data_IF_472373826715
#
_entry.id   IF_472373826715
#
_cell.length_a   1.000
_cell.length_b   1.000
_cell.length_c   1.000
_cell.angle_alpha   90.00
_cell.angle_beta   90.00
_cell.angle_gamma   90.00
#
_symmetry.space_group_name_H-M   'P 1'
#
loop_
_entity.id
_entity.type
_entity.pdbx_description
1 polymer ?
#
# COMPACT_ATOMS: atom_id res chain seq x y z
N UNK A 1 -15.96 -33.08 52.54
CA UNK A 1 -15.43 -32.90 53.33
C UNK A 1 -14.24 -32.05 53.73
N UNK A 2 -14.30 -31.05 54.81
CA UNK A 2 -13.52 -30.02 55.66
C UNK A 2 -13.33 -28.90 55.07
N UNK A 3 -13.75 -27.52 55.29
CA UNK A 3 -13.51 -26.36 55.42
C UNK A 3 -12.13 -26.33 56.24
N UNK A 4 -11.11 -25.26 55.96
CA UNK A 4 -10.41 -24.19 56.65
C UNK A 4 -10.33 -23.11 56.06
N UNK A 5 -10.89 -21.98 56.25
CA UNK A 5 -10.70 -20.55 56.10
C UNK A 5 -9.53 -20.44 57.29
N UNK A 6 -8.80 -19.02 57.55
CA UNK A 6 -8.40 -18.60 58.02
C UNK A 6 -7.67 -16.92 57.50
N UNK A 7 -8.37 -15.88 58.54
CA UNK A 7 -8.63 -14.54 58.23
C UNK A 7 -7.06 -13.58 58.76
N UNK A 8 -7.29 -12.36 59.14
CA UNK A 8 -6.36 -11.36 59.63
C UNK A 8 -5.12 -11.20 58.53
N UNK A 9 -4.80 -9.73 58.64
CA UNK A 9 -5.09 -8.85 59.57
C UNK A 9 -4.52 -7.17 58.70
N UNK A 10 -5.93 -6.48 58.47
CA UNK A 10 -5.51 -4.56 58.33
C UNK A 10 -4.89 -3.87 59.23
N UNK A 11 -4.26 -3.03 58.67
CA UNK A 11 -3.14 -1.96 59.20
C UNK A 11 -3.30 -0.70 58.43
N UNK A 12 -4.43 0.22 59.12
CA UNK A 12 -4.33 1.57 58.53
C UNK A 12 -2.88 2.35 59.04
N UNK A 13 -2.64 3.27 58.65
CA UNK A 13 -1.70 4.71 58.69
C UNK A 13 -2.34 5.28 57.59
N UNK A 14 -2.53 6.67 58.52
CA UNK A 14 -3.15 7.75 58.47
C UNK A 14 -2.35 9.41 57.80
N UNK A 15 -2.39 9.49 57.03
CA UNK A 15 -2.62 10.88 56.84
C UNK A 15 -1.08 12.42 56.69
N UNK A 16 -1.69 12.96 55.50
CA UNK A 16 -0.29 14.22 55.79
C UNK A 16 -1.04 15.08 54.13
N UNK A 17 -1.72 16.02 54.44
CA UNK A 17 -2.16 17.09 53.56
C UNK A 17 -0.93 18.15 53.39
N UNK A 18 -0.42 18.56 52.62
CA UNK A 18 0.23 19.94 52.40
C UNK A 18 -0.28 20.09 50.82
N UNK A 19 -1.28 21.43 50.58
CA UNK A 19 -0.95 22.26 49.68
C UNK A 19 -0.49 23.45 50.05
N UNK A 20 -0.17 24.43 49.37
CA UNK A 20 -0.49 25.01 48.38
C UNK A 20 0.58 25.65 47.03
N UNK A 21 0.06 26.09 45.79
CA UNK A 21 0.39 27.33 45.44
C UNK A 21 0.47 27.13 44.18
N UNK A 22 -0.72 28.23 43.43
CA UNK A 22 -0.91 28.44 41.83
C UNK A 22 0.30 29.46 41.58
N UNK A 23 0.58 28.94 39.97
CA UNK A 23 1.96 29.41 39.67
C UNK A 23 1.29 29.25 38.11
N UNK A 24 0.72 30.00 37.27
CA UNK A 24 0.49 30.25 35.88
C UNK A 24 1.65 30.56 35.20
N UNK A 25 1.73 29.25 34.36
CA UNK A 25 2.81 29.25 33.04
C UNK A 25 2.28 29.21 32.03
N UNK A 26 2.45 29.96 30.99
CA UNK A 26 2.02 29.35 29.67
C UNK A 26 3.09 27.98 29.01
N UNK A 27 1.29 27.47 28.37
CA UNK A 27 1.80 26.48 27.99
C UNK A 27 2.11 26.63 26.09
N UNK A 28 3.56 26.45 26.45
CA UNK A 28 4.25 26.56 25.21
C UNK A 28 4.45 24.99 24.58
N UNK A 29 3.54 24.51 23.98
CA UNK A 29 3.48 23.47 23.24
C UNK A 29 4.91 23.18 22.52
N UNK A 30 5.64 22.55 23.21
CA UNK A 30 7.17 22.26 22.34
C UNK A 30 6.74 20.52 22.42
N UNK A 31 6.44 20.73 21.17
CA UNK A 31 6.42 18.94 20.18
C UNK A 31 8.10 18.82 20.35
N UNK A 32 7.99 17.81 22.10
CA UNK A 32 9.47 17.30 21.80
C UNK A 32 9.17 15.92 20.74
N UNK A 33 10.09 16.22 19.79
CA UNK A 33 10.56 14.87 18.71
C UNK A 33 10.73 13.75 19.37
N UNK A 34 10.17 12.59 19.97
CA UNK A 34 10.64 11.60 20.32
C UNK A 34 11.85 11.02 19.54
N UNK A 35 12.94 10.89 19.53
CA UNK A 35 14.35 10.34 19.09
C UNK A 35 13.16 8.99 18.24
N UNK A 36 12.80 8.00 17.77
CA UNK A 36 12.88 6.61 17.63
C UNK A 36 13.80 5.73 18.37
N UNK A 37 14.03 5.21 19.22
CA UNK A 37 14.73 4.31 19.14
C UNK A 37 14.82 2.89 18.95
N UNK A 38 15.16 2.64 17.99
CA UNK A 38 14.69 1.40 16.83
C UNK A 38 15.52 1.09 16.54
N UNK A 39 15.66 0.13 15.57
CA UNK A 39 16.62 -0.35 14.54
C UNK A 39 16.21 0.16 13.06
N UNK A 40 14.91 0.88 13.14
CA UNK A 40 14.19 1.80 11.37
C UNK A 40 14.41 3.36 12.07
N UNK A 41 15.03 3.68 13.16
CA UNK A 41 15.76 5.06 13.45
C UNK A 41 15.98 5.62 12.71
N UNK A 42 16.01 6.73 11.65
CA UNK A 42 16.63 7.68 10.42
C UNK A 42 17.28 8.63 11.98
N UNK A 43 18.20 8.37 12.22
CA UNK A 43 18.95 9.96 12.83
C UNK A 43 18.72 11.12 11.96
N UNK A 44 18.00 12.37 12.50
CA UNK A 44 17.62 13.30 12.34
C UNK A 44 19.49 14.21 10.94
N UNK A 45 19.19 13.26 9.83
CA UNK A 45 20.82 13.69 8.94
C UNK A 45 19.82 14.12 7.91
N UNK A 46 20.39 15.24 7.39
CA UNK A 46 20.19 16.01 6.62
C UNK A 46 21.22 15.47 5.00
N UNK A 47 21.62 14.44 5.03
CA UNK A 47 22.16 13.87 4.21
C UNK A 47 21.29 13.43 3.16
N UNK A 48 22.34 13.46 2.17
CA UNK A 48 21.62 13.84 0.57
C UNK A 48 22.38 12.85 -0.32
N UNK A 49 23.85 12.61 0.14
CA UNK A 49 24.68 11.77 -0.63
C UNK A 49 25.35 10.87 -0.33
N UNK A 50 25.23 10.03 -1.21
CA UNK A 50 25.39 8.19 -1.04
C UNK A 50 26.96 7.87 -0.90
N UNK A 51 27.48 8.58 -1.25
CA UNK A 51 29.69 8.14 -0.67
C UNK A 51 29.91 7.24 -1.58
N UNK A 52 29.45 6.71 -3.26
CA UNK A 52 30.00 6.23 -3.58
C UNK A 52 29.20 5.04 -3.59
N UNK A 53 27.84 4.45 -2.75
CA UNK A 53 27.79 3.00 -2.25
C UNK A 53 27.28 2.40 -3.30
N UNK A 54 27.28 1.34 -3.52
CA UNK A 54 26.94 0.51 -4.46
C UNK A 54 25.91 -0.79 -3.78
N UNK A 55 24.33 0.04 -4.07
CA UNK A 55 23.23 -1.47 -3.67
C UNK A 55 22.23 -1.83 -4.33
N UNK A 56 21.40 -2.73 -4.02
CA UNK A 56 20.74 -3.53 -4.98
C UNK A 56 19.56 -2.93 -4.32
N UNK A 57 18.33 -2.79 -5.81
CA UNK A 57 16.88 -2.68 -5.60
C UNK A 57 16.10 -3.54 -6.35
N UNK A 58 15.29 -4.50 -5.86
CA UNK A 58 14.82 -5.31 -6.31
C UNK A 58 13.18 -4.98 -7.02
N UNK A 59 12.85 -5.44 -8.07
CA UNK A 59 11.26 -5.00 -8.55
C UNK A 59 10.39 -6.64 -8.52
N UNK A 60 9.05 -6.81 -8.31
CA UNK A 60 8.21 -7.72 -9.24
C UNK A 60 8.13 -7.15 -11.09
N UNK A 61 7.50 -8.22 -11.68
CA UNK A 61 7.76 -7.97 -13.17
C UNK A 61 6.74 -6.96 -13.58
N UNK A 62 6.04 -6.85 -12.96
CA UNK A 62 5.24 -5.69 -13.49
C UNK A 62 5.51 -4.07 -13.59
N UNK A 63 4.63 -3.23 -14.67
CA UNK A 63 5.54 -2.11 -14.75
C UNK A 63 5.66 -1.15 -13.18
N UNK A 64 4.94 -1.28 -12.70
CA UNK A 64 4.63 -0.07 -11.94
C UNK A 64 5.56 -0.61 -10.34
N UNK A 65 6.14 -1.75 -10.51
CA UNK A 65 7.22 -1.98 -9.89
C UNK A 65 8.44 -1.65 -10.23
N UNK A 66 8.82 -1.93 -11.99
CA UNK A 66 9.82 -1.46 -12.46
C UNK A 66 9.69 0.03 -12.49
N UNK A 67 9.28 0.73 -12.81
CA UNK A 67 9.02 2.21 -12.52
C UNK A 67 9.40 2.92 -11.10
N UNK A 68 8.63 2.05 -10.01
CA UNK A 68 8.58 2.12 -8.74
C UNK A 68 10.80 2.49 -8.38
N UNK A 69 11.48 0.91 -8.84
CA UNK A 69 12.81 0.79 -8.93
C UNK A 69 13.67 1.92 -9.66
N UNK A 70 12.93 2.14 -10.83
CA UNK A 70 13.65 2.98 -11.86
C UNK A 70 13.97 4.35 -10.99
N UNK A 71 12.85 4.91 -10.80
CA UNK A 71 12.71 6.08 -9.80
C UNK A 71 13.57 6.48 -9.17
N UNK A 72 13.65 5.59 -8.28
CA UNK A 72 14.59 4.91 -7.27
C UNK A 72 16.47 5.29 -7.53
N UNK A 73 16.80 4.33 -8.78
CA UNK A 73 17.68 4.31 -9.72
C UNK A 73 18.05 5.81 -9.69
N UNK A 74 17.33 6.20 -10.61
CA UNK A 74 17.55 7.33 -11.87
C UNK A 74 17.83 8.72 -10.49
N UNK A 75 16.53 8.79 -9.40
CA UNK A 75 17.25 9.63 -8.24
C UNK A 75 18.59 9.58 -7.41
N UNK A 76 18.52 8.35 -6.63
CA UNK A 76 19.81 7.92 -6.52
C UNK A 76 21.03 8.25 -6.66
N UNK A 77 20.96 7.60 -7.75
CA UNK A 77 22.14 8.00 -9.09
C UNK A 77 22.77 9.32 -9.30
N UNK A 78 21.55 10.06 -9.23
CA UNK A 78 22.28 12.27 -8.90
C UNK A 78 22.96 12.28 -7.80
N UNK A 79 22.36 11.74 -6.62
CA UNK A 79 22.96 11.88 -5.23
C UNK A 79 24.24 10.72 -4.77
N UNK A 80 25.19 10.28 -5.78
CA UNK A 80 26.32 9.44 -6.01
C UNK A 80 26.25 8.15 -5.20
N UNK A 81 24.91 7.36 -5.44
CA UNK A 81 24.57 6.11 -5.26
C UNK A 81 24.75 5.44 -6.46
N UNK A 82 25.41 4.06 -6.71
CA UNK A 82 25.48 3.16 -7.63
C UNK A 82 23.82 1.91 -7.29
N UNK A 83 23.22 2.02 -8.50
CA UNK A 83 22.20 0.97 -7.91
C UNK A 83 22.14 0.53 -9.11
N UNK A 84 21.96 -1.14 -8.89
CA UNK A 84 21.75 -2.03 -9.57
C UNK A 84 20.25 -2.78 -9.65
N UNK A 85 19.30 -2.31 -10.28
CA UNK A 85 17.91 -3.01 -10.63
C UNK A 85 17.91 -4.10 -11.24
N UNK A 86 18.84 -5.02 -11.56
CA UNK A 86 18.56 -6.17 -12.07
C UNK A 86 18.06 -7.25 -11.49
N UNK A 87 17.68 -6.83 -9.96
CA UNK A 87 16.86 -8.51 -9.33
C UNK A 87 14.98 -8.30 -9.48
N UNK A 88 14.62 -8.91 -10.63
CA UNK A 88 13.36 -9.78 -10.53
C UNK A 88 13.17 -11.15 -10.00
N UNK A 89 11.68 -10.58 -9.15
CA UNK A 89 11.24 -11.98 -8.77
C UNK A 89 10.13 -11.89 -8.54
N UNK A 90 9.04 -12.25 -8.54
CA UNK A 90 7.56 -12.60 -7.94
C UNK A 90 7.60 -13.40 -6.09
N UNK A 91 6.38 -12.62 -5.23
CA UNK A 91 6.44 -13.00 -4.15
C UNK A 91 6.07 -14.40 -4.61
N UNK A 92 6.56 -15.01 -3.03
CA UNK A 92 7.76 -14.42 -1.90
C UNK A 92 8.96 -14.53 -2.51
N UNK A 93 9.37 -14.65 -3.31
CA UNK A 93 10.56 -14.86 -3.64
C UNK A 93 11.41 -13.69 -3.45
N UNK A 94 11.06 -12.48 -3.75
CA UNK A 94 11.42 -11.03 -3.70
C UNK A 94 11.76 -10.56 -2.10
N UNK A 95 10.79 -11.21 -1.88
CA UNK A 95 10.45 -10.92 0.04
C UNK A 95 11.64 -11.91 0.59
N UNK A 96 11.74 -12.98 0.23
CA UNK A 96 13.21 -13.60 0.64
C UNK A 96 14.50 -12.87 0.36
N UNK A 97 14.68 -12.43 -1.22
CA UNK A 97 16.05 -11.81 -1.54
C UNK A 97 16.37 -10.71 -0.66
N UNK A 98 14.95 -9.77 -0.30
CA UNK A 98 15.75 -8.75 0.66
C UNK A 98 16.20 -9.22 2.35
N UNK A 99 15.04 -9.96 2.49
CA UNK A 99 15.13 -10.59 3.81
C UNK A 99 16.66 -11.40 3.63
N UNK A 100 17.24 -12.14 3.08
CA UNK A 100 18.89 -12.71 3.10
C UNK A 100 19.60 -11.89 2.52
N UNK A 101 19.37 -10.60 2.25
CA UNK A 101 20.64 -9.33 2.01
C UNK A 101 20.91 -9.81 0.36
N UNK A 102 20.09 -10.29 -0.45
CA UNK A 102 20.59 -10.28 -2.28
C UNK A 102 20.47 -9.44 -2.69
N UNK A 103 19.49 -8.38 -2.05
CA UNK A 103 18.72 -7.14 -2.20
C UNK A 103 18.28 -6.11 -0.91
N UNK A 104 18.80 -5.08 -1.56
CA UNK A 104 18.88 -4.10 0.40
C UNK A 104 17.91 -3.12 -0.24
N UNK A 105 17.02 -2.91 -1.01
CA UNK A 105 15.84 -2.33 -1.34
C UNK A 105 14.55 -2.72 -2.11
N UNK A 106 13.45 -2.78 -1.74
CA UNK A 106 12.07 -3.20 -2.17
C UNK A 106 10.98 -2.53 -2.23
N UNK A 107 10.27 -1.83 -3.29
CA UNK A 107 9.27 -0.90 -3.16
C UNK A 107 8.06 -2.08 -2.67
N UNK A 108 7.09 -2.12 -1.93
CA UNK A 108 6.36 -3.33 -1.27
C UNK A 108 4.69 -2.89 -0.71
N UNK A 109 3.87 -3.13 -1.32
CA UNK A 109 2.77 -2.91 -0.78
C UNK A 109 2.09 -3.27 0.38
N UNK A 110 1.55 -2.42 1.12
CA UNK A 110 1.28 -2.72 2.40
C UNK A 110 0.22 -3.67 2.03
N UNK A 111 -1.10 -3.75 2.02
CA UNK A 111 -1.65 -5.32 2.05
C UNK A 111 -1.34 -6.23 1.77
N UNK A 112 -0.28 -6.18 0.45
CA UNK A 112 0.56 -7.54 0.11
C UNK A 112 1.39 -8.03 1.44
N UNK A 113 1.97 -6.99 2.10
CA UNK A 113 3.05 -7.40 3.09
C UNK A 113 1.85 -8.08 4.67
N UNK A 114 1.19 -7.55 5.14
CA UNK A 114 0.51 -7.82 5.76
C UNK A 114 -0.78 -8.87 5.72
N UNK A 115 -0.96 -9.29 4.28
CA UNK A 115 -1.81 -10.30 3.82
C UNK A 115 -1.00 -11.94 4.31
N UNK A 116 -1.65 -13.03 3.75
CA UNK A 116 -1.38 -14.00 4.43
C UNK A 116 0.46 -14.77 3.95
N UNK A 117 1.11 -14.07 2.90
CA UNK A 117 1.98 -14.83 2.31
C UNK A 117 3.71 -13.92 3.10
N UNK A 118 3.39 -13.23 4.16
CA UNK A 118 4.57 -12.28 4.73
C UNK A 118 3.80 -12.14 6.55
N UNK A 119 2.90 -11.37 6.78
CA UNK A 119 2.72 -11.02 8.26
C UNK A 119 1.44 -11.72 8.60
N UNK A 120 0.30 -12.25 7.68
CA UNK A 120 -0.64 -12.92 8.19
C UNK A 120 -1.61 -12.44 8.93
N UNK A 121 -1.69 -10.61 8.75
CA UNK A 121 -2.31 -10.06 10.02
C UNK A 121 -4.17 -10.06 9.23
N UNK A 122 -5.12 -10.10 10.07
CA UNK A 122 -6.68 -9.72 9.68
C UNK A 122 -7.35 -9.17 10.89
N UNK A 123 -7.77 -8.47 10.04
CA UNK A 123 -8.42 -7.83 8.91
C UNK A 123 -7.37 -7.13 8.90
N UNK A 124 -7.18 -6.88 7.57
CA UNK A 124 -5.91 -5.38 6.55
C UNK A 124 -7.07 -4.19 6.94
N UNK A 125 -6.06 -3.26 7.41
CA UNK A 125 -6.27 -1.76 7.28
C UNK A 125 -6.76 -1.27 5.95
N UNK A 126 -8.18 -0.31 5.98
CA UNK A 126 -8.16 -0.60 4.48
C UNK A 126 -8.13 1.57 4.50
N UNK A 127 -7.02 2.19 5.45
CA UNK A 127 -6.87 3.17 5.99
C UNK A 127 -5.28 3.51 5.67
N UNK A 128 -4.85 4.03 4.55
CA UNK A 128 -3.48 3.76 3.77
C UNK A 128 -2.41 4.13 5.00
N UNK A 129 -2.87 5.06 5.70
CA UNK A 129 -1.57 5.24 7.16
C UNK A 129 -1.24 4.50 7.82
N UNK A 130 -3.09 3.93 8.41
CA UNK A 130 -2.80 2.81 9.37
C UNK A 130 -1.95 1.54 8.94
N UNK A 131 -2.59 1.33 7.65
CA UNK A 131 -1.18 0.34 6.78
C UNK A 131 -0.02 0.16 6.94
N UNK A 132 0.35 1.57 6.23
CA UNK A 132 1.93 1.51 6.35
C UNK A 132 2.34 1.69 7.93
N UNK A 133 2.30 2.12 8.88
CA UNK A 133 2.44 2.42 10.30
C UNK A 133 2.51 0.52 10.62
N UNK A 134 1.41 0.30 10.10
CA UNK A 134 0.95 -1.51 10.97
C UNK A 134 2.65 -2.24 10.07
N UNK A 135 2.69 -2.08 8.73
CA UNK A 135 3.88 -3.26 8.29
C UNK A 135 5.10 -2.13 8.82
N UNK A 136 4.89 -1.17 9.33
CA UNK A 136 6.38 -0.24 9.68
C UNK A 136 6.77 -1.23 10.49
N UNK A 137 5.74 -1.08 11.57
CA UNK A 137 6.23 -1.42 13.27
C UNK A 137 6.68 -2.97 13.20
N UNK A 138 5.77 -3.49 12.25
CA UNK A 138 5.98 -5.30 12.55
C UNK A 138 7.45 -5.80 11.42
N UNK A 139 7.74 -5.37 10.39
CA UNK A 139 9.10 -5.35 9.85
C UNK A 139 10.16 -5.03 10.58
N UNK A 140 10.03 -3.67 11.43
CA UNK A 140 10.59 -3.08 12.34
C UNK A 140 11.73 -4.51 12.97
N UNK A 141 10.91 -5.29 13.44
CA UNK A 141 11.44 -6.44 14.17
C UNK A 141 12.17 -7.20 13.58
N UNK A 142 11.92 -7.06 12.52
CA UNK A 142 12.70 -8.58 11.21
C UNK A 142 13.91 -7.24 10.40
N UNK A 143 14.16 -6.04 11.02
CA UNK A 143 15.34 -5.25 10.53
C UNK A 143 15.01 -4.75 9.08
N UNK A 144 13.66 -4.72 8.65
CA UNK A 144 13.34 -4.43 7.74
C UNK A 144 12.70 -3.14 8.32
N UNK A 145 12.96 -1.71 7.27
CA UNK A 145 12.79 -0.09 7.61
C UNK A 145 11.46 0.14 6.03
N UNK A 146 10.77 0.66 6.57
CA UNK A 146 9.31 1.10 6.09
C UNK A 146 9.99 2.49 5.52
N UNK A 147 9.94 2.92 4.63
CA UNK A 147 10.12 4.64 4.24
C UNK A 147 9.54 5.20 3.04
N UNK A 148 9.64 6.33 3.16
CA UNK A 148 8.81 6.85 1.85
C UNK A 148 7.80 6.34 1.30
N UNK A 149 6.10 6.38 2.24
CA UNK A 149 4.69 5.96 1.94
C UNK A 149 4.08 6.79 0.58
N UNK A 150 3.69 6.23 -0.56
CA UNK A 150 3.29 6.78 -1.55
C UNK A 150 1.73 6.93 -1.44
N UNK A 151 1.24 7.96 -2.10
CA UNK A 151 -0.02 8.11 -1.97
C UNK A 151 -1.23 7.73 -2.94
N UNK A 152 -0.63 6.38 -3.83
CA UNK A 152 -1.21 5.97 -4.43
C UNK A 152 -2.14 4.35 -3.72
N UNK A 153 -3.16 4.03 -3.97
CA UNK A 153 -3.71 2.64 -3.16
C UNK A 153 -4.18 1.98 -4.71
N UNK A 154 -2.93 0.60 -4.79
CA UNK A 154 -3.06 -0.26 -5.78
C UNK A 154 -4.13 -1.62 -5.30
N UNK A 155 -5.15 -1.60 -5.21
CA UNK A 155 -6.06 -2.69 -4.54
C UNK A 155 -6.80 -2.88 -5.84
N UNK A 156 -7.59 -3.69 -5.35
CA UNK A 156 -8.93 -4.82 -6.64
C UNK A 156 -9.79 -3.59 -6.23
N UNK A 157 -10.86 -3.40 -7.31
CA UNK A 157 -11.91 -3.06 -7.50
C UNK A 157 -12.84 -3.71 -8.32
N UNK A 158 -13.88 -3.13 -8.77
CA UNK A 158 -15.42 -3.60 -9.72
C UNK A 158 -15.23 -2.51 -10.73
N UNK A 159 -14.61 -2.65 -12.09
CA UNK A 159 -14.56 -1.66 -12.80
C UNK A 159 -15.66 -1.61 -14.02
N UNK A 160 -16.13 -0.70 -14.50
CA UNK A 160 -17.21 -0.33 -15.38
C UNK A 160 -16.50 0.80 -16.44
N UNK A 161 -17.45 0.49 -17.91
CA UNK A 161 -16.64 1.93 -18.87
C UNK A 161 -17.54 2.88 -18.00
N UNK A 162 -17.25 4.09 -18.52
CA UNK A 162 -17.56 5.35 -18.10
C UNK A 162 -18.54 5.85 -18.93
N UNK A 163 -18.85 5.43 -19.88
CA UNK A 163 -20.02 5.60 -20.48
C UNK A 163 -21.33 4.90 -20.01
N UNK A 164 -21.23 3.81 -19.19
CA UNK A 164 -22.02 3.40 -17.98
C UNK A 164 -22.20 3.58 -16.79
N UNK A 165 -21.95 4.48 -16.60
CA UNK A 165 -21.50 5.15 -15.42
C UNK A 165 -23.34 6.11 -14.90
N UNK A 166 -23.58 6.80 -15.58
CA UNK A 166 -25.42 7.09 -15.63
C UNK A 166 -26.43 5.54 -15.78
N UNK A 167 -26.43 3.99 -15.30
CA UNK A 167 -26.96 2.94 -15.54
C UNK A 167 -26.54 2.66 -14.48
N UNK A 168 -25.60 2.52 -14.12
CA UNK A 168 -24.55 1.64 -12.75
C UNK A 168 -24.40 2.08 -11.68
N UNK A 169 -24.20 3.76 -11.29
CA UNK A 169 -23.84 4.71 -10.75
C UNK A 169 -22.09 4.55 -10.70
N UNK A 170 -21.73 5.32 -9.60
CA UNK A 170 -19.78 5.29 -9.54
C UNK A 170 -19.72 4.72 -8.33
N UNK A 171 -20.53 4.02 -7.54
CA UNK A 171 -20.18 3.73 -6.22
C UNK A 171 -20.56 2.01 -6.05
N UNK A 172 -20.32 1.30 -5.72
CA UNK A 172 -19.93 -0.12 -5.18
C UNK A 172 -21.15 -0.24 -4.76
N UNK A 173 -21.85 0.44 -3.86
CA UNK A 173 -23.17 0.48 -3.46
C UNK A 173 -24.30 0.50 -4.35
N UNK A 174 -24.00 1.98 -5.26
CA UNK A 174 -25.23 1.93 -6.12
C UNK A 174 -25.12 0.46 -7.30
N UNK A 175 -24.14 0.41 -7.74
CA UNK A 175 -24.00 -1.05 -8.77
C UNK A 175 -24.70 -2.33 -8.03
N UNK A 176 -24.55 -2.70 -6.38
CA UNK A 176 -24.78 -3.79 -5.97
C UNK A 176 -26.94 -3.47 -6.22
N UNK A 177 -27.30 -2.31 -5.71
CA UNK A 177 -28.71 -1.63 -6.06
C UNK A 177 -28.96 -2.10 -6.85
N UNK A 178 -28.29 -1.57 -7.92
CA UNK A 178 -28.70 -2.26 -9.48
C UNK A 178 -28.90 -4.02 -10.11
N UNK A 179 -27.78 -4.47 -9.09
CA UNK A 179 -27.63 -5.56 -9.63
C UNK A 179 -28.81 -6.29 -8.65
N UNK A 180 -29.22 -6.31 -7.85
CA UNK A 180 -30.22 -6.69 -7.11
C UNK A 180 -31.41 -6.60 -7.96
N UNK A 181 -32.40 -6.01 -9.10
CA UNK A 181 -32.96 -5.66 -9.62
C UNK A 181 -33.16 -6.12 -11.29
N UNK A 182 -31.47 -6.54 -11.55
CA UNK A 182 -31.38 -6.76 -13.27
C UNK A 182 -30.22 -8.08 -12.73
N UNK A 183 -30.58 -9.03 -13.47
CA UNK A 183 -29.67 -10.39 -13.69
C UNK A 183 -29.33 -10.22 -15.16
N UNK A 184 -29.43 -9.82 -15.71
CA UNK A 184 -28.80 -9.98 -16.92
C UNK A 184 -27.58 -9.16 -17.37
N UNK A 185 -26.34 -8.56 -15.81
CA UNK A 185 -25.46 -8.00 -16.47
C UNK A 185 -24.06 -8.64 -16.17
N UNK A 186 -23.06 -8.83 -17.16
CA UNK A 186 -22.13 -9.88 -17.15
C UNK A 186 -21.20 -9.05 -16.14
N UNK A 187 -20.77 -10.30 -15.21
CA UNK A 187 -19.26 -9.41 -14.64
C UNK A 187 -18.27 -10.45 -14.46
N UNK A 188 -16.89 -9.86 -15.07
CA UNK A 188 -15.51 -10.70 -15.26
C UNK A 188 -15.05 -10.63 -13.92
N UNK A 189 -14.60 -11.55 -13.45
CA UNK A 189 -13.93 -11.61 -12.26
C UNK A 189 -12.52 -12.69 -12.22
N UNK A 190 -11.44 -12.66 -11.88
CA UNK A 190 -10.49 -13.50 -11.80
C UNK A 190 -10.93 -14.93 -10.49
N UNK A 191 -10.73 -16.01 -11.27
CA UNK A 191 -10.82 -17.21 -10.30
C UNK A 191 -10.67 -17.02 -9.06
N UNK A 192 -9.44 -16.31 -8.65
CA UNK A 192 -9.10 -16.39 -7.02
C UNK A 192 -9.86 -15.35 -6.30
N UNK A 193 -10.36 -14.77 -7.15
CA UNK A 193 -11.12 -13.24 -6.51
C UNK A 193 -12.66 -14.39 -6.07
N UNK A 194 -13.09 -15.17 -6.60
CA UNK A 194 -13.84 -15.99 -5.75
C UNK A 194 -13.99 -16.44 -4.55
N UNK A 195 -12.90 -16.68 -4.24
CA UNK A 195 -12.49 -17.04 -2.68
C UNK A 195 -11.48 -16.22 -1.88
N UNK A 196 -11.15 -14.90 -2.43
CA UNK A 196 -10.55 -14.31 -1.36
C UNK A 196 -11.49 -13.66 -0.30
N UNK A 197 -10.88 -13.32 1.18
CA UNK A 197 -11.42 -12.50 1.77
C UNK A 197 -12.50 -11.31 1.53
N UNK A 198 -11.30 -10.64 0.44
CA UNK A 198 -11.78 -9.10 0.09
C UNK A 198 -12.40 -9.10 -1.82
N UNK A 199 -12.33 -10.63 -1.83
CA UNK A 199 -13.43 -10.69 -2.87
C UNK A 199 -14.59 -10.87 -2.98
N UNK A 200 -15.63 -11.62 -3.47
CA UNK A 200 -16.80 -12.20 -3.80
C UNK A 200 -17.50 -12.23 -2.14
N UNK A 201 -16.68 -13.27 -1.75
CA UNK A 201 -17.32 -13.13 0.13
C UNK A 201 -17.34 -11.96 0.81
N UNK A 202 -16.38 -10.93 0.48
CA UNK A 202 -16.10 -9.75 1.17
C UNK A 202 -17.32 -9.11 0.41
N UNK A 203 -17.34 -8.92 -0.85
CA UNK A 203 -18.68 -7.99 -1.52
C UNK A 203 -20.21 -8.33 -1.02
N UNK A 204 -20.52 -9.61 -0.96
CA UNK A 204 -21.26 -10.39 -0.71
C UNK A 204 -21.42 -9.50 1.19
N UNK A 205 -20.79 -9.68 1.98
CA UNK A 205 -20.71 -9.53 3.51
C UNK A 205 -21.00 -8.17 3.51
N UNK A 206 -20.13 -7.11 2.76
CA UNK A 206 -20.16 -5.86 2.74
C UNK A 206 -21.26 -5.40 2.04
N UNK A 207 -21.45 -5.27 0.71
CA UNK A 207 -22.84 -4.57 0.16
C UNK A 207 -23.53 -5.66 -0.22
N UNK A 208 -23.98 -6.84 -0.20
CA UNK A 208 -25.04 -7.56 -0.08
C UNK A 208 -24.75 -8.71 -0.65
N UNK A 209 -26.03 -9.66 -0.39
CA UNK A 209 -26.09 -11.07 -0.48
C UNK A 209 -26.11 -11.59 -1.73
N UNK A 210 -26.26 -10.34 -2.89
CA UNK A 210 -26.62 -10.77 -4.17
C UNK A 210 -25.47 -11.01 -4.88
N UNK A 211 -24.02 -10.82 -4.46
CA UNK A 211 -22.65 -10.95 -5.05
C UNK A 211 -22.38 -12.50 -4.81
N UNK A 212 -23.21 -13.05 -3.47
CA UNK A 212 -22.43 -14.66 -3.42
C UNK A 212 -23.42 -15.33 -4.19
N UNK A 213 -24.35 -15.18 -5.35
CA UNK A 213 -25.14 -16.00 -6.09
C UNK A 213 -25.71 -15.00 -7.41
N UNK A 214 -25.07 -14.62 -7.31
CA UNK A 214 -25.11 -13.30 -9.28
C UNK A 214 -24.94 -14.12 -10.35
N UNK A 215 -25.90 -14.29 -10.77
CA UNK A 215 -26.10 -15.68 -12.13
C UNK A 215 -25.30 -15.28 -13.04
N UNK A 216 -24.55 -13.79 -13.35
CA UNK A 216 -23.64 -13.23 -14.59
C UNK A 216 -22.03 -13.10 -14.13
N UNK A 217 -22.03 -13.86 -12.99
CA UNK A 217 -20.45 -13.88 -13.14
C UNK A 217 -20.04 -14.84 -14.00
N UNK A 218 -18.54 -14.11 -14.84
CA UNK A 218 -18.24 -14.90 -15.15
C UNK A 218 -16.76 -15.14 -14.94
N UNK A 219 -15.73 -16.42 -14.77
CA UNK A 219 -13.94 -16.26 -15.05
C UNK A 219 -13.72 -15.72 -15.80
N UNK A 220 -12.24 -15.09 -15.79
CA UNK A 220 -11.57 -15.22 -16.72
C UNK A 220 -10.14 -14.88 -16.59
N UNK A 221 -9.33 -15.76 -16.80
CA UNK A 221 -8.11 -16.03 -16.55
C UNK A 221 -7.01 -14.73 -16.26
N UNK A 222 -6.80 -13.93 -16.87
CA UNK A 222 -5.91 -12.61 -16.29
C UNK A 222 -6.80 -10.91 -16.65
N UNK A 223 -6.91 -10.20 -15.69
CA UNK A 223 -7.50 -8.41 -15.67
C UNK A 223 -8.50 -8.49 -16.52
N UNK A 224 -9.41 -7.91 -15.86
CA UNK A 224 -11.00 -7.50 -16.24
C UNK A 224 -10.93 -6.34 -16.89
N UNK A 225 -9.47 -5.33 -17.50
CA UNK A 225 -9.97 -4.17 -17.79
C UNK A 225 -10.29 -4.59 -19.75
N UNK A 226 -9.14 -5.35 -19.99
CA UNK A 226 -9.34 -5.74 -21.23
C UNK A 226 -10.52 -6.36 -21.81
N UNK A 227 -11.51 -7.28 -20.88
CA UNK A 227 -12.66 -7.95 -21.25
C UNK A 227 -13.71 -6.71 -21.24
N UNK A 228 -13.19 -6.12 -19.97
CA UNK A 228 -14.26 -4.26 -20.31
C UNK A 228 -14.46 -4.23 -21.43
N UNK A 229 -13.35 -3.57 -21.63
CA UNK A 229 -13.16 -2.74 -22.95
C UNK A 229 -13.42 -3.11 -24.24
N UNK A 230 -13.20 -4.34 -24.47
CA UNK A 230 -13.89 -5.11 -25.58
C UNK A 230 -15.28 -5.01 -25.37
N UNK A 231 -16.11 -4.90 -24.20
CA UNK A 231 -17.39 -5.05 -24.41
C UNK A 231 -18.13 -7.07 -24.07
N UNK A 232 -16.82 -7.66 -23.72
CA UNK A 232 -17.32 -8.70 -23.27
C UNK A 232 -18.22 -8.86 -22.24
N UNK A 233 -17.81 -8.14 -20.94
CA UNK A 233 -18.46 -7.92 -20.00
C UNK A 233 -19.05 -6.11 -19.82
N UNK A 234 -19.92 -6.38 -18.92
CA UNK A 234 -20.22 -4.94 -18.46
C UNK A 234 -19.57 -4.11 -16.95
N UNK A 235 -19.57 -5.03 -16.44
CA UNK A 235 -18.41 -5.08 -15.61
C UNK A 235 -17.55 -6.16 -15.25
N UNK A 236 -16.18 -5.66 -14.81
CA UNK A 236 -14.66 -6.41 -14.73
C UNK A 236 -14.30 -6.38 -13.25
N UNK A 237 -13.86 -6.91 -12.19
CA UNK A 237 -12.62 -7.03 -11.54
C UNK A 237 -11.19 -6.44 -12.22
N UNK A 238 -10.56 -5.09 -11.53
CA UNK A 238 -9.95 -3.97 -12.31
C UNK A 238 -8.89 -4.14 -11.16
N UNK A 239 -7.50 -3.79 -10.99
CA UNK A 239 -6.54 -2.72 -9.96
C UNK A 239 -6.83 -1.24 -10.59
N UNK A 240 -6.63 -1.08 -9.45
CA UNK A 240 -6.96 0.59 -9.35
C UNK A 240 -5.63 1.55 -9.70
N UNK A 241 -5.12 1.21 -10.26
CA UNK A 241 -4.00 1.41 -10.63
C UNK A 241 -3.44 1.29 -12.68
N UNK A 242 -4.18 0.60 -12.68
CA UNK A 242 -3.80 -0.56 -14.12
C UNK A 242 -4.23 1.11 -15.33
N UNK A 243 -3.13 1.09 -15.98
CA UNK A 243 -2.99 1.84 -17.12
C UNK A 243 -4.30 1.78 -18.39
N UNK A 244 -4.81 0.61 -18.27
CA UNK A 244 -6.11 0.26 -18.95
C UNK A 244 -7.23 1.15 -18.64
N UNK A 245 -7.54 1.41 -17.34
CA UNK A 245 -8.45 2.29 -16.68
C UNK A 245 -8.38 4.21 -17.28
N UNK A 246 -7.51 4.61 -18.03
CA UNK A 246 -7.47 5.56 -18.33
C UNK A 246 -7.51 5.46 -19.76
N UNK A 247 -6.64 4.30 -20.43
CA UNK A 247 -7.01 3.77 -21.93
C UNK A 247 -7.32 3.77 -22.28
N UNK A 248 -8.63 3.35 -21.94
CA UNK A 248 -9.95 2.37 -22.72
C UNK A 248 -10.89 3.09 -21.99
N UNK A 249 -10.88 4.22 -21.31
CA UNK A 249 -12.26 5.43 -20.81
C UNK A 249 -12.98 4.63 -19.65
N UNK A 250 -12.29 3.70 -18.91
CA UNK A 250 -12.76 2.67 -17.95
C UNK A 250 -12.99 3.75 -16.52
N UNK A 251 -13.90 3.20 -15.62
CA UNK A 251 -13.91 3.62 -14.11
C UNK A 251 -14.12 2.70 -13.44
N UNK A 252 -13.04 2.59 -11.76
CA UNK A 252 -13.25 1.95 -10.82
C UNK A 252 -14.32 2.61 -10.18
N UNK A 253 -15.04 1.73 -9.72
CA UNK A 253 -16.93 2.54 -9.19
C UNK A 253 -15.75 2.41 -6.97
N UNK A 254 -16.12 3.54 -6.56
CA UNK A 254 -15.78 4.22 -5.80
C UNK A 254 -16.59 2.96 -4.72
N UNK A 255 -15.25 2.43 -3.44
CA UNK A 255 -14.96 1.40 -2.74
C UNK A 255 -16.03 2.21 -1.58
N UNK A 256 -17.22 2.54 -0.81
CA UNK A 256 -17.92 3.61 -0.43
C UNK A 256 -18.04 2.88 0.93
N UNK A 257 -18.02 1.94 1.34
CA UNK A 257 -18.18 0.98 2.64
C UNK A 257 -16.65 0.35 2.99
N UNK A 258 -15.69 0.89 2.44
CA UNK A 258 -14.59 0.39 2.58
C UNK A 258 -13.77 -1.19 2.74
N UNK A 259 -14.31 -1.96 1.69
CA UNK A 259 -14.12 -3.51 1.63
C UNK A 259 -12.60 -3.34 1.49
N UNK A 260 -11.93 -2.73 -0.05
CA UNK A 260 -10.94 -3.20 -0.29
C UNK A 260 -10.00 -2.65 0.79
N UNK A 261 -8.51 -3.63 1.09
CA UNK A 261 -7.52 -3.08 2.24
C UNK A 261 -6.92 -2.04 1.25
N UNK A 262 -6.29 -1.22 2.19
CA UNK A 262 -5.19 -0.13 1.40
C UNK A 262 -3.80 -1.39 0.86
N UNK A 263 -3.65 -0.81 0.02
CA UNK A 263 -2.05 -1.26 -0.84
C UNK A 263 -1.61 -0.51 -1.53
N UNK A 264 -1.12 0.74 -0.43
CA UNK A 264 -0.13 1.48 -0.95
C UNK A 264 1.41 0.96 -0.84
N UNK A 265 2.09 1.48 -1.87
CA UNK A 265 3.51 1.37 -1.72
C UNK A 265 4.11 1.87 -0.99
N UNK A 266 5.61 0.95 -0.09
CA UNK A 266 6.58 1.79 0.31
C UNK A 266 7.74 1.27 0.13
N UNK A 267 8.37 2.28 0.32
CA UNK A 267 10.34 1.85 -0.03
C UNK A 267 10.40 0.70 1.39
N UNK A 268 10.73 -0.39 1.24
CA UNK A 268 11.32 -1.15 2.17
C UNK A 268 12.79 -1.20 2.47
N UNK A 269 13.67 -0.68 3.03
CA UNK A 269 15.31 -0.73 3.56
C UNK A 269 15.68 -2.01 4.36
N UNK A 270 17.09 -1.91 4.23
CA UNK A 270 17.35 -2.93 5.08
C UNK A 270 17.91 -1.95 6.18
N UNK A 271 17.43 -2.52 7.87
CA UNK A 271 17.94 -1.91 8.77
C UNK A 271 19.26 -0.80 8.87
N UNK A 272 20.28 -1.80 8.33
CA UNK A 272 21.52 -1.95 8.72
C UNK A 272 22.36 -0.92 7.15
N UNK A 273 21.51 -0.72 5.96
CA UNK A 273 21.70 0.03 4.67
C UNK A 273 21.27 1.56 5.58
N UNK A 274 20.05 1.58 5.44
CA UNK A 274 19.13 2.68 6.07
C UNK A 274 19.77 3.74 7.37
N UNK A 275 20.32 2.85 7.76
CA UNK A 275 21.33 2.87 8.95
C UNK A 275 22.90 3.73 8.37
N UNK A 276 23.42 3.30 7.47
CA UNK A 276 24.40 4.00 6.99
C UNK A 276 24.54 4.68 6.25
N UNK A 277 23.14 4.67 5.58
CA UNK A 277 22.71 5.86 4.44
C UNK A 277 21.54 5.59 4.26
N UNK A 278 21.17 7.10 5.44
CA UNK A 278 19.95 7.81 5.54
C UNK A 278 19.48 8.61 4.81
N UNK A 279 20.41 9.65 3.80
CA UNK A 279 19.66 9.56 2.42
C UNK A 279 19.01 9.42 1.77
N UNK A 280 18.27 7.59 1.67
CA UNK A 280 18.01 7.00 0.98
C UNK A 280 16.58 7.69 0.98
N UNK A 281 15.95 7.67 2.01
CA UNK A 281 14.57 8.19 3.40
C UNK A 281 14.45 9.55 2.83
N UNK A 282 15.66 10.45 2.71
CA UNK A 282 15.87 11.95 2.46
C UNK A 282 15.21 12.23 1.14
N UNK A 283 15.87 11.05 0.41
CA UNK A 283 15.52 11.76 -1.24
C UNK A 283 14.33 11.03 -1.78
N UNK A 284 14.18 10.16 -0.90
CA UNK A 284 13.11 9.33 -2.12
C UNK A 284 11.26 9.25 -1.26
N UNK A 285 11.70 10.09 -0.06
CA UNK A 285 10.07 10.81 0.63
C UNK A 285 9.35 11.94 -0.20
N UNK A 286 10.54 12.59 -0.51
CA UNK A 286 9.41 13.57 -1.35
C UNK A 286 8.56 13.32 -2.75
N UNK A 287 9.49 12.10 -3.91
CA UNK A 287 9.34 11.63 -4.26
C UNK A 287 7.64 10.83 -4.33
N UNK A 288 8.25 10.16 -3.51
CA UNK A 288 6.83 9.28 -2.87
C UNK A 288 5.73 9.76 -2.50
N UNK A 289 5.71 10.90 -1.60
CA UNK A 289 4.76 12.26 -1.68
C UNK A 289 4.22 12.58 -2.80
N UNK A 290 4.44 12.38 -3.78
CA UNK A 290 4.23 13.02 -5.31
C UNK A 290 3.47 12.09 -5.81
N UNK A 291 3.51 10.40 -5.62
CA UNK A 291 3.00 9.46 -6.62
C UNK A 291 1.72 8.97 -6.09
N UNK A 292 0.50 9.51 -6.77
CA UNK A 292 -0.78 9.92 -6.78
C UNK A 292 -1.48 8.68 -7.34
N UNK A 293 -2.25 8.10 -7.18
CA UNK A 293 -3.21 6.92 -7.85
C UNK A 293 -3.05 7.71 -9.35
N UNK A 294 -3.95 8.63 -9.47
CA UNK A 294 -3.86 9.33 -10.56
C UNK A 294 -2.94 9.47 -11.50
N UNK A 295 -1.59 9.85 -10.79
CA UNK A 295 0.26 9.78 -11.12
C UNK A 295 0.23 8.48 -11.91
N UNK A 296 0.15 7.85 -11.00
CA UNK A 296 0.61 5.80 -11.62
C UNK A 296 -0.12 5.41 -12.25
N UNK A 297 -1.52 5.52 -12.32
CA UNK A 297 -2.09 5.21 -14.12
C UNK A 297 -1.78 6.17 -14.90
N UNK A 298 -1.13 7.16 -14.73
CA UNK A 298 -0.64 7.85 -15.95
C UNK A 298 0.58 7.48 -16.25
N UNK A 299 1.60 7.05 -15.24
CA UNK A 299 2.94 6.46 -15.71
C UNK A 299 2.91 4.63 -16.39
N UNK A 300 2.16 4.17 -15.67
CA UNK A 300 1.29 3.13 -15.93
C UNK A 300 1.55 3.45 -18.05
N UNK A 301 0.98 3.58 -17.74
CA UNK A 301 0.15 4.10 -19.34
C UNK A 301 1.18 4.35 -20.05
N UNK A 302 2.11 5.12 -20.02
CA UNK A 302 3.01 5.99 -20.72
C UNK A 302 4.09 4.70 -21.09
N UNK A 303 4.35 3.60 -20.16
CA UNK A 303 4.57 2.60 -20.32
C UNK A 303 4.14 1.37 -21.15
N UNK A 304 3.18 0.72 -20.95
CA UNK A 304 2.17 0.11 -21.06
C UNK A 304 1.20 -0.02 -22.64
N UNK A 305 0.23 1.43 -22.91
CA UNK A 305 0.50 2.01 -23.68
C UNK A 305 0.54 2.62 -24.85
N UNK A 306 1.22 3.45 -24.33
CA UNK A 306 1.99 4.37 -25.12
C UNK A 306 3.27 3.95 -25.86
N UNK A 307 4.24 3.20 -24.94
CA UNK A 307 5.14 1.94 -25.48
C UNK A 307 6.59 3.04 -25.36
N UNK A 308 6.05 3.69 -24.10
CA UNK A 308 7.57 4.52 -23.69
C UNK A 308 8.63 3.81 -22.86
N UNK A 309 10.00 4.09 -23.11
CA UNK A 309 10.70 2.58 -21.88
C UNK A 309 10.90 3.36 -20.45
N UNK A 310 10.66 2.51 -19.33
CA UNK A 310 10.29 2.41 -18.28
C UNK A 310 11.48 3.78 -17.77
N UNK A 311 12.70 3.65 -18.29
CA UNK A 311 13.57 4.98 -17.49
C UNK A 311 13.71 6.15 -18.41
N UNK A 312 12.97 6.04 -19.69
CA UNK A 312 12.40 7.14 -20.27
C UNK A 312 11.29 8.29 -19.22
N UNK A 313 10.12 7.46 -18.97
CA UNK A 313 9.54 7.94 -18.33
C UNK A 313 9.41 8.11 -16.66
N UNK A 314 10.50 7.46 -15.87
CA UNK A 314 10.72 8.04 -14.62
C UNK A 314 11.95 9.00 -14.72
N UNK A 315 12.85 9.22 -15.58
CA UNK A 315 13.17 10.14 -15.64
C UNK A 315 12.78 12.13 -16.52
N UNK A 316 11.74 11.69 -17.06
CA UNK A 316 10.84 12.91 -17.88
C UNK A 316 10.05 13.28 -16.29
N UNK A 317 9.99 11.82 -15.63
CA UNK A 317 8.54 12.56 -14.69
C UNK A 317 9.38 13.11 -13.15
N UNK A 318 10.38 12.52 -13.09
CA UNK A 318 11.50 13.27 -12.09
C UNK A 318 12.21 15.03 -12.04
N UNK A 319 12.28 15.05 -13.58
CA UNK A 319 12.67 15.91 -14.12
C UNK A 319 11.25 17.02 -13.95
N UNK A 320 10.37 16.88 -14.63
CA UNK A 320 8.93 17.28 -14.31
C UNK A 320 8.81 18.00 -13.19
N UNK A 321 9.19 17.21 -12.61
CA UNK A 321 8.28 17.33 -10.56
C UNK A 321 9.83 18.19 -9.88
N UNK A 322 10.69 18.19 -10.10
CA UNK A 322 11.77 19.31 -9.66
C UNK A 322 13.19 18.26 -9.01
N UNK A 323 12.92 17.06 -9.58
CA UNK A 323 14.15 16.22 -8.52
C UNK A 323 15.34 15.88 -9.69
#
# INVERSE_FOLDING_TARGET
MKRRHLLFAASLVTAGAILPACGSSNNTTSSSGGGSTGPCAISNSSATDGGGASLKIGAKSFTEEKLLAELTKVELGKHNFVIDDSTHAADPAIGQAIASNQIQMLWQYTGTELGAQYLNVSPIPTDLNQAFNQVAQLDAAKGLCWTSETQFNDTNGIGIRSADTSKFGTTLSSFTAYLQQHTDVKICIASEFRTRSDGLPGLASTYGSVWATYPGLTDVSQGGESVLANKQCDAAEVFTTDAALQADNLVALADDKKLFPADNAGLMVRADVLSAHPAIANLMAPIAAKLTTTVMVGLNKQVDVDGQSVTTVATNWLSQNGF
#
